data_IF_261654211210
#
_entry.id   IF_261654211210
#
_cell.length_a   1.000
_cell.length_b   1.000
_cell.length_c   1.000
_cell.angle_alpha   90.00
_cell.angle_beta   90.00
_cell.angle_gamma   90.00
#
_symmetry.space_group_name_H-M   'P 1'
#
loop_
_entity.id
_entity.type
_entity.pdbx_description
1 polymer ?
#
# COMPACT_ATOMS: atom_id res chain seq x y z
N UNK A 1 -8.87 -5.60 -26.34
CA UNK A 1 -7.91 -5.88 -25.45
C UNK A 1 -8.63 -4.39 -24.37
N UNK A 2 -8.60 -4.46 -23.26
CA UNK A 2 -9.32 -3.75 -22.69
C UNK A 2 -8.52 -2.45 -22.37
N UNK A 3 -8.98 -1.23 -22.32
CA UNK A 3 -8.05 0.40 -21.74
C UNK A 3 -7.15 -0.27 -20.79
N UNK A 4 -7.44 -0.83 -19.50
CA UNK A 4 -6.62 -0.87 -18.86
C UNK A 4 -5.35 -1.89 -19.33
N UNK A 5 -5.51 -2.45 -19.84
CA UNK A 5 -4.35 -3.37 -20.73
C UNK A 5 -3.55 -2.47 -21.38
N UNK A 6 -3.78 -1.76 -22.06
CA UNK A 6 -3.18 -0.38 -22.86
C UNK A 6 -2.45 0.14 -22.30
N UNK A 7 -3.00 0.58 -20.92
CA UNK A 7 -1.74 1.51 -20.20
C UNK A 7 -0.88 0.62 -19.48
N UNK A 8 -1.44 -0.43 -19.35
CA UNK A 8 -0.15 -1.45 -18.84
C UNK A 8 1.05 -1.41 -19.58
N UNK A 9 0.85 -2.21 -20.68
CA UNK A 9 1.74 -2.14 -21.75
C UNK A 9 2.16 -0.92 -22.13
N UNK A 10 1.82 -0.04 -21.94
CA UNK A 10 2.89 1.45 -22.16
C UNK A 10 3.47 1.39 -20.99
N UNK A 11 3.32 1.47 -19.73
CA UNK A 11 3.96 1.69 -18.88
C UNK A 11 5.22 0.19 -18.86
N UNK A 12 4.81 -0.94 -19.01
CA UNK A 12 5.68 -1.74 -18.96
C UNK A 12 5.76 -2.78 -20.12
N UNK A 13 6.54 -2.13 -21.00
CA UNK A 13 6.94 -2.81 -22.71
C UNK A 13 7.48 -3.92 -22.07
N UNK A 14 6.57 -5.33 -22.74
CA UNK A 14 7.58 -6.97 -22.18
C UNK A 14 8.84 -6.76 -21.61
N UNK A 15 8.72 -7.28 -20.52
CA UNK A 15 9.32 -8.67 -20.02
C UNK A 15 8.99 -9.64 -20.81
N UNK A 16 10.21 -10.74 -21.30
CA UNK A 16 9.99 -11.80 -21.96
C UNK A 16 9.31 -12.47 -21.20
N UNK A 17 8.14 -12.86 -21.83
CA UNK A 17 7.10 -13.58 -21.08
C UNK A 17 7.27 -15.35 -21.28
N UNK A 18 7.93 -15.80 -20.72
CA UNK A 18 7.72 -17.28 -20.39
C UNK A 18 6.59 -17.76 -20.05
N UNK A 19 5.64 -18.54 -21.32
CA UNK A 19 4.45 -19.24 -20.55
C UNK A 19 4.10 -19.99 -18.83
N UNK A 20 3.29 -19.31 -18.49
CA UNK A 20 3.38 -20.31 -17.07
C UNK A 20 2.49 -21.23 -17.28
N UNK A 21 2.94 -22.31 -16.71
CA UNK A 21 1.82 -23.74 -17.02
C UNK A 21 1.09 -23.81 -15.74
N UNK A 22 -0.75 -24.58 -16.53
CA UNK A 22 -1.64 -24.71 -15.90
C UNK A 22 -1.64 -25.59 -15.59
N UNK A 23 -1.26 -26.77 -15.58
CA UNK A 23 -1.65 -28.20 -14.86
C UNK A 23 0.12 -28.80 -14.78
N UNK A 24 0.12 -29.18 -14.02
CA UNK A 24 1.71 -30.24 -13.71
C UNK A 24 0.57 -31.69 -13.23
N UNK A 25 1.38 -32.72 -13.45
CA UNK A 25 1.34 -33.79 -13.10
C UNK A 25 2.55 -34.85 -12.51
N UNK A 26 3.97 -33.96 -12.09
CA UNK A 26 5.14 -34.82 -12.10
C UNK A 26 4.94 -35.07 -10.72
N UNK A 27 5.16 -36.33 -10.15
CA UNK A 27 5.84 -36.83 -8.98
C UNK A 27 7.09 -37.42 -9.11
N UNK A 28 7.65 -36.54 -7.98
CA UNK A 28 9.69 -37.48 -7.75
C UNK A 28 9.80 -37.97 -6.70
N UNK A 29 10.79 -38.95 -6.84
CA UNK A 29 10.93 -39.69 -5.87
C UNK A 29 11.72 -39.12 -4.99
N UNK A 30 11.99 -39.00 -3.40
CA UNK A 30 12.49 -38.56 -2.62
C UNK A 30 14.04 -38.72 -2.84
N UNK A 31 14.91 -39.30 -3.92
CA UNK A 31 16.20 -38.73 -4.26
C UNK A 31 15.97 -37.59 -5.25
N UNK A 32 15.13 -37.92 -6.01
CA UNK A 32 15.07 -36.73 -7.63
C UNK A 32 14.85 -35.31 -6.33
N UNK A 33 14.06 -35.05 -5.40
CA UNK A 33 13.69 -34.26 -4.89
C UNK A 33 14.66 -33.52 -4.25
N UNK A 34 15.30 -34.41 -3.73
CA UNK A 34 16.86 -33.96 -3.02
C UNK A 34 17.61 -33.36 -4.04
N UNK A 35 17.84 -34.16 -5.32
CA UNK A 35 18.94 -33.24 -5.98
C UNK A 35 18.10 -32.07 -6.63
N UNK A 36 17.12 -31.77 -6.98
CA UNK A 36 16.81 -30.58 -7.07
C UNK A 36 16.79 -29.96 -5.95
N UNK A 37 16.07 -30.12 -4.89
CA UNK A 37 16.19 -28.96 -3.68
C UNK A 37 17.52 -28.62 -3.60
N UNK A 38 18.83 -29.38 -3.88
CA UNK A 38 20.19 -29.31 -3.46
C UNK A 38 20.72 -27.81 -4.35
N UNK A 39 20.18 -27.69 -5.30
CA UNK A 39 20.68 -26.43 -6.65
C UNK A 39 20.03 -25.40 -6.18
N UNK A 40 19.04 -25.56 -5.20
CA UNK A 40 18.32 -24.13 -4.83
C UNK A 40 19.21 -23.28 -4.02
N UNK A 41 18.69 -21.82 -4.36
CA UNK A 41 19.58 -20.78 -3.44
C UNK A 41 19.35 -21.23 -1.71
N UNK A 42 20.26 -20.65 -1.29
CA UNK A 42 19.92 -20.89 0.13
C UNK A 42 18.35 -19.92 0.73
N UNK A 43 18.19 -18.33 -0.15
CA UNK A 43 16.87 -18.30 0.38
C UNK A 43 15.71 -18.90 -0.26
N UNK A 44 15.92 -19.72 -1.34
CA UNK A 44 15.27 -20.45 -1.79
C UNK A 44 14.49 -21.66 -1.31
N UNK A 45 15.22 -22.52 -0.61
CA UNK A 45 15.42 -23.67 0.39
C UNK A 45 14.92 -23.17 1.94
N UNK A 46 15.00 -21.85 2.35
CA UNK A 46 14.39 -21.57 3.39
C UNK A 46 12.64 -21.19 3.10
N UNK A 47 12.38 -20.54 1.91
CA UNK A 47 11.16 -20.92 1.53
C UNK A 47 10.58 -21.79 1.12
N UNK A 48 11.07 -22.98 0.70
CA UNK A 48 10.18 -24.27 0.40
C UNK A 48 10.33 -25.42 2.11
N UNK A 49 11.14 -24.85 2.83
CA UNK A 49 11.16 -25.28 4.14
C UNK A 49 10.21 -24.75 4.56
N UNK A 50 9.80 -23.74 4.98
CA UNK A 50 8.63 -22.84 5.46
C UNK A 50 7.66 -23.33 5.06
N UNK A 51 7.20 -23.20 4.02
CA UNK A 51 6.24 -23.52 2.87
C UNK A 51 5.61 -25.04 3.14
N UNK A 52 6.69 -26.24 3.43
CA UNK A 52 6.34 -27.39 3.66
C UNK A 52 6.14 -27.76 5.00
N UNK A 53 6.60 -26.92 6.04
CA UNK A 53 6.49 -26.82 7.49
C UNK A 53 4.87 -26.27 7.58
N UNK A 54 4.35 -25.38 6.92
CA UNK A 54 2.97 -24.81 6.93
C UNK A 54 1.93 -25.58 6.40
N UNK A 55 2.64 -26.55 5.00
CA UNK A 55 1.29 -27.57 4.86
C UNK A 55 1.50 -28.56 5.53
N UNK A 56 2.26 -29.46 6.06
CA UNK A 56 2.44 -30.28 7.12
C UNK A 56 1.34 -29.79 8.48
N UNK A 57 1.64 -28.49 8.89
CA UNK A 57 0.86 -27.97 10.06
C UNK A 57 -0.20 -27.98 9.81
N UNK A 58 -0.82 -27.55 8.34
CA UNK A 58 -2.52 -27.30 7.92
C UNK A 58 -2.92 -28.88 8.14
N UNK A 59 -2.23 -29.61 7.74
CA UNK A 59 -2.46 -30.96 7.24
C UNK A 59 -3.19 -31.78 8.64
N UNK A 60 -2.18 -31.39 9.89
CA UNK A 60 -2.19 -32.46 10.90
C UNK A 60 -3.51 -31.66 11.17
N UNK A 61 -3.85 -29.84 11.75
CA UNK A 61 -5.13 -28.82 11.86
C UNK A 61 -6.23 -29.65 11.61
N UNK A 62 -6.44 -29.79 10.06
CA UNK A 62 -7.83 -29.69 9.03
C UNK A 62 -7.95 -31.37 9.59
N UNK A 63 -7.58 -32.08 9.28
CA UNK A 63 -7.55 -33.53 9.66
C UNK A 63 -7.85 -34.03 10.63
N UNK A 64 -7.64 -33.02 12.07
CA UNK A 64 -7.41 -33.13 13.31
C UNK A 64 -6.79 -34.82 13.61
N UNK A 65 -5.88 -35.45 13.43
CA UNK A 65 -5.19 -36.44 13.11
C UNK A 65 -4.72 -36.64 14.67
N UNK A 66 -4.56 -35.98 15.40
CA UNK A 66 -4.04 -36.26 16.60
C UNK A 66 -4.90 -35.37 17.47
N UNK A 67 -6.22 -35.15 17.57
CA UNK A 67 -7.04 -34.77 18.24
C UNK A 67 -7.66 -35.79 19.79
N UNK A 68 -7.42 -36.95 19.32
CA UNK A 68 -7.57 -37.80 19.98
C UNK A 68 -6.32 -38.32 21.16
N UNK A 69 -5.48 -37.47 20.80
CA UNK A 69 -3.99 -37.70 21.33
C UNK A 69 -3.21 -36.98 22.11
N UNK A 70 -2.84 -36.44 23.25
CA UNK A 70 -2.04 -34.96 24.01
C UNK A 70 -0.74 -35.37 23.05
N UNK A 71 -0.92 -35.13 21.87
CA UNK A 71 0.48 -34.34 20.65
C UNK A 71 0.00 -33.89 19.24
N UNK A 72 0.86 -32.98 19.33
CA UNK A 72 0.91 -31.73 18.39
C UNK A 72 1.92 -31.98 17.48
N UNK A 73 2.09 -31.93 16.21
CA UNK A 73 3.19 -31.51 15.17
C UNK A 73 4.40 -30.48 15.42
N UNK A 74 5.03 -30.47 15.92
CA UNK A 74 5.57 -29.61 16.24
C UNK A 74 6.97 -29.13 15.39
N UNK A 75 7.76 -30.13 14.86
CA UNK A 75 8.08 -29.90 13.30
C UNK A 75 8.85 -30.86 12.86
N UNK A 76 9.82 -30.63 11.44
CA UNK A 76 10.13 -31.60 10.86
C UNK A 76 11.47 -31.67 10.74
N UNK A 77 12.34 -32.48 10.25
CA UNK A 77 14.05 -32.80 9.95
C UNK A 77 14.18 -33.18 9.07
N UNK A 78 15.28 -32.94 7.82
CA UNK A 78 15.35 -33.95 6.78
C UNK A 78 16.81 -34.13 6.57
N UNK A 79 17.46 -35.57 6.56
CA UNK A 79 18.35 -36.07 6.78
C UNK A 79 19.10 -35.80 5.01
N UNK A 80 19.70 -34.43 4.54
CA UNK A 80 20.83 -34.56 3.48
C UNK A 80 21.10 -36.21 3.45
N UNK A 81 21.46 -36.92 4.08
CA UNK A 81 23.33 -37.24 4.24
C UNK A 81 22.82 -38.99 4.24
N UNK A 82 21.30 -39.14 4.52
CA UNK A 82 20.79 -40.54 4.70
C UNK A 82 21.05 -41.70 3.80
N UNK A 83 21.52 -42.57 4.38
CA UNK A 83 22.09 -43.74 4.07
C UNK A 83 23.64 -43.85 3.53
N UNK A 84 24.34 -42.57 3.37
CA UNK A 84 25.67 -42.12 3.28
C UNK A 84 26.94 -42.66 4.70
N UNK A 85 27.90 -42.79 4.31
CA UNK A 85 28.99 -43.07 5.20
C UNK A 85 29.52 -41.68 5.81
N UNK A 86 28.80 -40.66 5.65
CA UNK A 86 29.00 -39.21 6.17
C UNK A 86 28.92 -39.06 7.61
N UNK A 87 29.60 -38.67 8.04
CA UNK A 87 29.74 -38.82 10.20
C UNK A 87 28.68 -37.89 10.33
N UNK A 88 28.14 -37.01 9.21
CA UNK A 88 27.26 -35.60 10.11
C UNK A 88 25.77 -36.19 10.71
N UNK A 89 25.53 -35.35 11.49
CA UNK A 89 24.29 -35.53 12.50
C UNK A 89 22.85 -36.34 11.44
N UNK A 90 23.13 -37.56 11.78
CA UNK A 90 22.31 -38.78 11.51
C UNK A 90 20.61 -38.37 12.49
N UNK A 91 19.71 -38.46 11.38
CA UNK A 91 18.33 -38.60 12.25
C UNK A 91 18.15 -39.64 12.30
N UNK A 92 17.14 -40.33 13.44
CA UNK A 92 16.89 -41.55 13.68
C UNK A 92 15.08 -41.55 14.34
N UNK A 93 14.33 -42.45 14.04
CA UNK A 93 13.02 -42.34 15.18
C UNK A 93 13.53 -42.77 16.71
N UNK A 94 12.62 -42.85 17.31
CA UNK A 94 13.40 -42.98 18.84
C UNK A 94 13.07 -44.45 19.33
N UNK A 95 12.31 -45.33 18.19
CA UNK A 95 12.91 -46.76 17.82
C UNK A 95 14.50 -46.94 17.95
N UNK A 96 15.12 -46.04 17.07
CA UNK A 96 16.38 -46.64 16.93
C UNK A 96 16.95 -46.52 15.41
N UNK A 97 15.63 -46.45 14.46
CA UNK A 97 15.87 -46.74 12.93
C UNK A 97 16.23 -45.15 12.85
N UNK A 98 17.10 -45.62 11.79
CA UNK A 98 17.68 -44.11 11.16
C UNK A 98 16.45 -43.89 10.01
N UNK A 99 16.53 -42.61 10.25
CA UNK A 99 15.24 -41.82 8.76
C UNK A 99 15.75 -40.54 8.30
N UNK A 100 15.19 -40.47 7.40
CA UNK A 100 15.72 -39.49 6.05
C UNK A 100 14.62 -38.24 6.60
N UNK A 101 13.54 -38.82 7.08
CA UNK A 101 12.44 -37.61 7.43
C UNK A 101 12.44 -37.78 8.58
N UNK A 102 12.31 -37.14 9.79
CA UNK A 102 12.07 -36.90 11.33
C UNK A 102 10.77 -36.10 11.92
N UNK A 103 9.82 -36.61 12.03
CA UNK A 103 9.04 -35.91 12.10
C UNK A 103 8.77 -35.61 13.68
N UNK A 104 8.87 -34.36 14.36
CA UNK A 104 8.87 -34.04 15.50
C UNK A 104 7.43 -33.83 16.41
N UNK A 105 6.58 -34.72 17.61
CA UNK A 105 5.78 -34.27 17.68
C UNK A 105 5.63 -34.02 19.21
N UNK A 106 5.38 -32.82 20.19
CA UNK A 106 5.39 -32.73 21.65
C UNK A 106 3.91 -32.55 22.01
N UNK A 107 4.19 -33.49 23.32
CA UNK A 107 3.38 -33.07 24.24
C UNK A 107 3.46 -31.79 25.18
N UNK A 108 1.62 -31.46 24.72
CA UNK A 108 1.34 -30.07 25.38
C UNK A 108 1.42 -30.20 26.87
N UNK A 109 0.84 -31.71 27.15
CA UNK A 109 0.57 -31.83 29.05
C UNK A 109 2.11 -32.01 29.76
N UNK A 110 3.28 -33.04 28.64
CA UNK A 110 4.34 -33.14 29.11
C UNK A 110 5.13 -32.54 28.93
N UNK A 111 5.38 -32.06 27.82
CA UNK A 111 6.74 -31.12 27.32
C UNK A 111 7.27 -32.02 26.49
N UNK A 112 7.16 -33.48 26.38
CA UNK A 112 8.25 -34.52 26.09
C UNK A 112 8.14 -34.52 24.04
N UNK A 113 9.02 -34.33 23.84
CA UNK A 113 9.21 -34.55 22.26
C UNK A 113 8.95 -35.97 22.15
N UNK A 114 8.77 -36.38 21.06
CA UNK A 114 8.70 -37.45 20.18
C UNK A 114 9.20 -37.39 18.80
N UNK A 115 10.70 -38.36 18.27
CA UNK A 115 10.71 -37.99 16.83
C UNK A 115 10.33 -39.42 16.50
N UNK A 116 9.51 -38.92 15.03
CA UNK A 116 9.13 -39.87 14.69
C UNK A 116 8.91 -40.12 13.20
N UNK A 117 9.07 -41.18 12.31
CA UNK A 117 9.61 -41.53 11.30
C UNK A 117 7.70 -41.75 10.15
N UNK A 118 7.17 -40.85 9.77
CA UNK A 118 5.94 -41.23 9.20
C UNK A 118 4.86 -42.51 9.51
N UNK A 119 6.06 -44.09 9.29
CA UNK A 119 4.85 -45.00 9.19
C UNK A 119 5.25 -46.07 10.96
N UNK A 120 6.04 -45.02 11.65
CA UNK A 120 5.76 -45.51 13.01
C UNK A 120 4.91 -44.51 13.91
N UNK A 121 3.87 -43.87 13.44
CA UNK A 121 3.48 -42.75 14.27
C UNK A 121 2.26 -43.79 14.09
N UNK A 122 1.53 -44.51 14.28
CA UNK A 122 1.00 -45.79 14.83
C UNK A 122 1.43 -46.37 15.91
N UNK A 123 2.38 -46.79 15.77
CA UNK A 123 3.36 -47.87 17.09
C UNK A 123 3.36 -46.48 18.39
N UNK A 124 3.84 -45.13 17.97
CA UNK A 124 4.56 -44.26 19.17
C UNK A 124 3.19 -43.66 19.37
N UNK A 125 2.29 -43.08 18.61
CA UNK A 125 1.37 -42.30 19.14
C UNK A 125 0.16 -43.07 19.63
N UNK A 126 -0.11 -44.81 19.37
CA UNK A 126 -1.30 -45.12 19.48
C UNK A 126 -2.58 -44.85 18.69
N UNK A 127 -1.89 -44.20 18.01
CA UNK A 127 -3.35 -43.91 16.69
C UNK A 127 -3.42 -45.22 15.98
N UNK A 128 -4.95 -45.32 15.23
CA UNK A 128 -5.62 -46.49 14.63
C UNK A 128 -5.02 -46.23 13.70
N UNK A 129 -4.84 -47.34 12.71
CA UNK A 129 -4.00 -47.77 11.67
C UNK A 129 -5.05 -46.84 10.33
N UNK A 130 -6.12 -46.85 10.61
CA UNK A 130 -7.11 -45.76 9.53
C UNK A 130 -6.30 -44.62 9.68
N UNK A 131 -6.29 -43.52 10.91
CA UNK A 131 -5.69 -42.46 10.70
C UNK A 131 -4.03 -42.36 10.69
N UNK A 132 -3.28 -43.77 10.63
CA UNK A 132 -1.88 -43.71 10.87
C UNK A 132 -2.10 -43.65 8.43
N UNK A 133 -2.73 -44.50 7.96
CA UNK A 133 -3.28 -44.14 6.60
C UNK A 133 -3.32 -43.31 5.69
N UNK A 134 -4.18 -41.96 6.72
CA UNK A 134 -4.76 -40.96 6.17
C UNK A 134 -3.60 -39.82 6.64
N UNK A 135 -2.63 -39.73 7.52
CA UNK A 135 -1.26 -39.07 7.68
C UNK A 135 -0.60 -39.61 6.40
N UNK A 136 -0.42 -40.53 6.26
CA UNK A 136 0.42 -40.84 5.22
C UNK A 136 -0.33 -40.20 3.73
N UNK A 137 -1.11 -40.69 3.94
CA UNK A 137 -2.03 -39.54 2.27
C UNK A 137 -1.71 -38.28 2.48
N UNK A 138 -2.29 -37.81 3.84
CA UNK A 138 -2.23 -35.82 3.98
C UNK A 138 -0.18 -35.76 3.47
N UNK A 139 0.75 -36.82 4.03
CA UNK A 139 1.76 -35.83 3.69
C UNK A 139 2.38 -36.25 2.38
N UNK A 140 1.75 -37.08 1.19
CA UNK A 140 1.54 -37.42 -0.02
C UNK A 140 0.92 -36.16 -0.66
N UNK A 141 -0.06 -35.84 -0.36
CA UNK A 141 -0.81 -34.37 -0.62
C UNK A 141 0.82 -32.91 -0.69
N UNK A 142 1.51 -33.44 0.41
CA UNK A 142 2.22 -31.95 0.75
C UNK A 142 3.36 -32.29 -0.57
N UNK A 143 3.91 -33.22 -0.12
CA UNK A 143 5.08 -34.04 -1.17
C UNK A 143 4.77 -33.75 -2.53
N UNK A 144 3.04 -34.03 -3.23
CA UNK A 144 2.53 -33.42 -4.15
C UNK A 144 2.68 -32.15 -4.56
N UNK A 145 2.60 -31.20 -3.57
CA UNK A 145 2.78 -29.95 -3.76
C UNK A 145 4.00 -29.16 -3.91
N UNK A 146 4.99 -29.76 -3.09
CA UNK A 146 6.49 -29.21 -3.07
C UNK A 146 7.14 -29.86 -4.84
N UNK A 147 6.60 -31.33 -5.17
CA UNK A 147 6.98 -31.72 -6.71
C UNK A 147 6.42 -30.45 -8.06
N UNK A 148 5.48 -29.75 -7.70
CA UNK A 148 5.09 -28.73 -8.24
C UNK A 148 6.47 -27.60 -8.40
N UNK A 149 6.22 -27.04 -7.23
CA UNK A 149 7.56 -25.88 -7.11
C UNK A 149 8.75 -26.47 -7.98
N UNK A 150 9.44 -27.61 -7.60
CA UNK A 150 10.76 -28.35 -7.73
C UNK A 150 10.45 -28.44 -9.37
N UNK A 151 9.49 -29.32 -9.95
CA UNK A 151 9.70 -29.23 -11.56
C UNK A 151 9.33 -27.96 -12.25
N UNK A 152 8.72 -26.79 -11.65
CA UNK A 152 8.64 -25.54 -11.77
C UNK A 152 10.40 -24.85 -12.24
N UNK A 153 10.83 -24.93 -11.47
CA UNK A 153 12.58 -24.47 -11.03
C UNK A 153 13.13 -25.57 -11.92
N UNK A 154 12.92 -27.41 -12.01
CA UNK A 154 13.78 -27.82 -12.98
C UNK A 154 13.32 -27.45 -14.32
N UNK A 155 12.04 -27.02 -14.53
CA UNK A 155 11.99 -26.30 -16.28
C UNK A 155 12.25 -24.80 -16.71
N UNK A 156 13.21 -24.32 -15.38
CA UNK A 156 13.65 -22.98 -15.32
C UNK A 156 12.75 -21.52 -15.83
N UNK A 157 11.65 -22.06 -14.93
CA UNK A 157 10.17 -21.39 -14.76
C UNK A 157 10.38 -20.53 -13.43
N UNK A 158 10.89 -19.29 -14.06
CA UNK A 158 10.57 -18.08 -13.06
C UNK A 158 9.62 -18.09 -12.20
N UNK A 159 9.44 -16.47 -11.43
CA UNK A 159 8.78 -15.87 -10.85
C UNK A 159 7.71 -14.76 -11.65
N UNK A 160 6.13 -15.15 -11.59
CA UNK A 160 4.92 -14.62 -12.45
C UNK A 160 5.65 -13.41 -12.59
N UNK A 161 6.32 -12.24 -12.87
CA UNK A 161 6.75 -10.87 -12.77
C UNK A 161 5.50 -9.85 -13.49
N UNK A 162 5.27 -10.74 -14.50
CA UNK A 162 4.20 -9.85 -15.38
C UNK A 162 2.86 -9.72 -14.61
N UNK A 163 2.38 -11.43 -14.69
CA UNK A 163 1.11 -11.75 -13.42
C UNK A 163 1.27 -10.74 -11.95
N UNK A 164 2.21 -10.87 -11.35
CA UNK A 164 2.52 -9.77 -10.50
C UNK A 164 2.50 -8.20 -10.28
N UNK A 165 3.04 -7.88 -11.63
CA UNK A 165 2.51 -6.48 -11.83
C UNK A 165 1.23 -6.36 -12.23
N UNK A 166 0.63 -6.90 -13.48
CA UNK A 166 -0.82 -7.13 -13.29
C UNK A 166 -1.49 -7.01 -12.09
N UNK A 167 -1.58 -7.77 -11.71
CA UNK A 167 -2.02 -7.50 -9.92
C UNK A 167 -2.28 -6.46 -9.01
N UNK A 168 -0.88 -5.75 -8.67
CA UNK A 168 -0.57 -4.64 -8.22
C UNK A 168 -1.23 -3.38 -8.89
N UNK A 169 -1.33 -3.63 -10.39
CA UNK A 169 -2.28 -2.57 -10.91
C UNK A 169 -3.58 -2.68 -10.78
N UNK A 170 -4.21 -3.57 -11.00
CA UNK A 170 -5.29 -4.13 -10.17
C UNK A 170 -6.01 -3.53 -9.00
N UNK A 171 -4.99 -3.82 -7.84
CA UNK A 171 -5.04 -3.37 -6.99
C UNK A 171 -5.17 -1.55 -6.73
N UNK A 172 -3.92 -1.13 -7.16
CA UNK A 172 -4.05 -0.01 -7.68
C UNK A 172 -5.26 0.71 -7.45
N UNK A 173 -5.91 0.34 -9.05
CA UNK A 173 -7.37 0.84 -9.48
C UNK A 173 -8.66 0.45 -8.81
N UNK A 174 -8.22 -0.30 -8.08
CA UNK A 174 -9.58 -1.74 -6.77
C UNK A 174 -9.59 0.09 -5.95
N UNK A 175 -9.02 0.93 -5.51
CA UNK A 175 -8.74 2.25 -4.76
C UNK A 175 -9.94 3.12 -5.35
N UNK A 176 -10.12 3.30 -6.18
CA UNK A 176 -10.80 4.08 -6.72
C UNK A 176 -12.73 4.09 -7.01
N UNK A 177 -12.80 2.42 -7.29
CA UNK A 177 -13.94 1.82 -6.98
C UNK A 177 -14.90 2.02 -6.13
N UNK A 178 -16.60 2.41 -6.69
CA UNK A 178 -17.26 2.69 -6.15
C UNK A 178 -17.48 1.60 -4.89
N UNK A 179 -17.32 0.08 -5.59
CA UNK A 179 -17.28 -0.92 -4.75
C UNK A 179 -16.44 -1.95 -4.72
N UNK A 180 -15.54 -1.58 -3.94
CA UNK A 180 -13.70 -2.40 -4.03
C UNK A 180 -13.95 -3.61 -4.23
N UNK A 181 -13.05 -4.79 -4.56
CA UNK A 181 -12.72 -5.86 -4.15
C UNK A 181 -11.81 -5.83 -2.86
N UNK A 182 -12.14 -7.03 -2.33
CA UNK A 182 -11.01 -7.14 -1.01
C UNK A 182 -10.33 -8.41 -1.34
N UNK A 183 -8.64 -8.17 -1.91
CA UNK A 183 -7.92 -9.26 -1.78
C UNK A 183 -8.10 -10.21 -0.55
N UNK A 184 -7.00 -11.57 -1.03
CA UNK A 184 -6.93 -12.92 0.24
C UNK A 184 -5.49 -12.40 0.77
N UNK A 185 -5.62 -11.91 1.99
CA UNK A 185 -4.56 -11.24 2.52
C UNK A 185 -3.15 -12.69 2.97
N UNK A 186 -3.50 -13.69 2.44
CA UNK A 186 -2.88 -14.71 2.95
C UNK A 186 -2.14 -15.15 1.24
N UNK A 187 -2.32 -15.11 0.37
CA UNK A 187 -2.13 -15.18 -1.26
C UNK A 187 -1.32 -13.95 -1.31
N UNK A 188 -1.72 -12.83 -0.91
CA UNK A 188 -0.97 -11.95 -1.23
C UNK A 188 0.20 -12.17 -0.86
N UNK A 189 0.32 -12.21 0.76
CA UNK A 189 1.51 -12.45 1.55
C UNK A 189 2.06 -13.67 1.18
N UNK A 190 1.39 -14.46 0.59
CA UNK A 190 2.49 -15.89 -0.07
C UNK A 190 3.29 -15.45 -1.16
N UNK A 191 2.30 -14.84 -2.46
CA UNK A 191 3.23 -14.57 -3.40
C UNK A 191 4.14 -13.75 -2.79
N UNK A 192 4.43 -12.39 -2.32
CA UNK A 192 5.48 -11.63 -2.18
C UNK A 192 6.45 -12.41 -1.85
N UNK A 193 6.22 -13.43 -0.23
CA UNK A 193 7.22 -14.34 -0.32
C UNK A 193 8.53 -15.49 -1.59
N UNK A 194 7.24 -15.50 -2.45
CA UNK A 194 7.75 -16.04 -3.40
C UNK A 194 8.96 -15.58 -4.38
N UNK A 195 7.86 -13.92 -4.23
CA UNK A 195 8.88 -13.34 -5.72
C UNK A 195 10.18 -12.53 -4.78
N UNK A 196 9.94 -12.78 -3.35
CA UNK A 196 11.47 -12.29 -2.42
C UNK A 196 12.13 -13.72 -2.63
N UNK A 197 12.38 -14.93 -2.63
CA UNK A 197 13.07 -15.52 -2.80
C UNK A 197 13.38 -15.79 -4.68
N UNK A 198 12.80 -15.01 -5.48
CA UNK A 198 12.79 -15.45 -6.93
C UNK A 198 12.52 -17.41 -7.62
N UNK A 199 10.93 -17.64 -6.65
CA UNK A 199 10.89 -18.81 -6.77
C UNK A 199 9.15 -18.59 -7.47
N UNK A 200 8.84 -19.94 -8.58
CA UNK A 200 8.00 -19.60 -9.11
C UNK A 200 6.95 -19.81 -8.04
N UNK A 201 5.61 -19.30 -8.77
CA UNK A 201 4.36 -19.55 -7.54
C UNK A 201 3.82 -21.09 -7.71
N UNK A 202 2.87 -20.91 -6.76
CA UNK A 202 1.96 -22.41 -7.22
C UNK A 202 1.09 -22.04 -8.66
N UNK A 203 0.78 -23.33 -9.28
CA UNK A 203 -0.29 -23.31 -10.22
C UNK A 203 -1.64 -22.66 -9.68
N UNK A 204 -2.01 -22.89 -8.26
CA UNK A 204 -3.61 -23.12 -7.66
C UNK A 204 -3.30 -21.44 -7.45
N UNK A 205 -2.14 -20.48 -7.06
CA UNK A 205 -1.89 -19.44 -6.83
C UNK A 205 -1.45 -18.45 -8.23
N UNK A 206 -1.25 -18.66 -9.20
CA UNK A 206 -1.40 -18.17 -10.29
C UNK A 206 -2.30 -18.05 -10.93
N UNK A 207 -3.75 -19.12 -10.82
CA UNK A 207 -5.28 -19.03 -11.24
C UNK A 207 -5.69 -18.19 -10.07
N UNK A 208 -5.83 -18.14 -8.88
CA UNK A 208 -6.16 -17.26 -7.83
C UNK A 208 -5.84 -15.78 -8.08
N UNK A 209 -4.53 -15.50 -8.64
CA UNK A 209 -4.52 -14.20 -8.71
C UNK A 209 -5.15 -13.46 -10.02
N UNK A 210 -5.26 -14.60 -10.99
CA UNK A 210 -5.89 -14.45 -12.19
C UNK A 210 -7.53 -14.19 -12.02
N UNK A 211 -8.25 -14.62 -11.28
CA UNK A 211 -9.80 -14.63 -10.46
C UNK A 211 -9.58 -13.66 -9.85
N UNK A 212 -8.58 -13.04 -9.26
CA UNK A 212 -8.88 -11.75 -8.14
C UNK A 212 -8.79 -10.64 -9.54
N UNK A 213 -7.93 -10.69 -10.42
CA UNK A 213 -7.38 -9.53 -11.65
C UNK A 213 -9.04 -9.31 -12.05
N UNK A 214 -9.55 -10.39 -12.28
CA UNK A 214 -10.42 -10.76 -13.34
C UNK A 214 -11.85 -10.04 -12.84
N UNK A 215 -12.08 -10.49 -11.18
CA UNK A 215 -12.91 -10.10 -10.37
C UNK A 215 -12.88 -8.33 -10.01
N UNK A 216 -11.84 -7.98 -10.20
CA UNK A 216 -11.94 -6.31 -10.31
C UNK A 216 -11.70 -5.70 -11.34
N UNK A 217 -11.27 -6.27 -12.88
CA UNK A 217 -12.10 -5.86 -13.92
C UNK A 217 -13.20 -5.90 -14.25
N UNK A 218 -14.33 -6.47 -13.53
CA UNK A 218 -15.14 -6.67 -14.39
C UNK A 218 -16.42 -5.96 -13.37
N UNK A 219 -15.83 -5.07 -12.21
CA UNK A 219 -16.34 -4.19 -11.12
C UNK A 219 -15.51 -3.11 -11.95
N UNK A 220 -14.60 -2.65 -12.73
CA UNK A 220 -14.25 -1.64 -13.94
C UNK A 220 -14.98 -1.17 -14.82
N UNK A 221 -15.68 -2.61 -15.76
CA UNK A 221 -16.24 -2.21 -16.83
C UNK A 221 -17.35 -1.30 -16.93
N UNK A 222 -18.36 -1.60 -15.72
CA UNK A 222 -19.36 -0.61 -15.14
C UNK A 222 -18.89 0.69 -14.56
N UNK A 223 -17.87 0.83 -14.48
CA UNK A 223 -17.37 2.93 -14.37
C UNK A 223 -16.96 3.30 -15.45
N UNK A 224 -17.53 4.54 -15.63
CA UNK A 224 -17.34 5.91 -16.85
C UNK A 224 -15.91 6.05 -16.33
N UNK A 225 -15.31 6.26 -15.22
CA UNK A 225 -13.93 6.91 -14.71
C UNK A 225 -12.56 6.36 -15.54
N UNK A 226 -12.42 7.65 -16.27
CA UNK A 226 -10.80 7.57 -16.56
C UNK A 226 -9.90 6.84 -15.79
N UNK A 227 -9.48 5.38 -16.64
CA UNK A 227 -8.54 4.37 -15.61
C UNK A 227 -7.25 5.10 -15.48
N UNK A 228 -6.46 6.00 -16.41
CA UNK A 228 -5.56 6.77 -16.36
C UNK A 228 -5.13 7.38 -15.22
N UNK A 229 -4.25 6.68 -14.33
CA UNK A 229 -3.84 6.77 -13.42
C UNK A 229 -2.58 7.34 -13.32
N UNK A 230 -1.55 8.23 -12.78
CA UNK A 230 0.01 8.37 -12.88
C UNK A 230 1.00 6.79 -12.75
N UNK A 231 2.04 7.11 -13.30
CA UNK A 231 2.88 5.99 -13.19
C UNK A 231 3.49 6.44 -11.53
N UNK A 232 4.17 7.25 -11.63
CA UNK A 232 5.17 7.25 -10.80
C UNK A 232 3.94 6.88 -9.12
N UNK A 233 2.72 7.92 -9.50
CA UNK A 233 2.22 6.74 -8.20
C UNK A 233 1.63 5.66 -7.96
N UNK A 234 1.74 4.63 -8.99
CA UNK A 234 1.58 3.32 -9.06
C UNK A 234 2.75 2.57 -8.58
N UNK A 235 3.93 3.02 -8.86
CA UNK A 235 5.37 2.03 -8.68
C UNK A 235 5.31 3.32 -6.98
N UNK A 236 5.21 4.12 -6.69
CA UNK A 236 5.10 4.53 -4.92
C UNK A 236 4.38 3.00 -4.23
N UNK A 237 2.92 3.14 -5.00
CA UNK A 237 2.27 2.00 -4.01
C UNK A 237 2.46 0.44 -4.24
N UNK A 238 3.23 0.28 -5.42
CA UNK A 238 3.70 -1.20 -5.26
C UNK A 238 4.97 -1.34 -4.42
N UNK A 239 6.17 0.00 -4.47
CA UNK A 239 7.43 0.07 -3.53
C UNK A 239 5.99 -0.03 -2.21
N UNK A 240 5.24 0.69 -1.58
CA UNK A 240 4.51 0.33 -0.36
C UNK A 240 3.94 -1.23 0.14
N UNK A 241 3.70 -1.18 -0.64
CA UNK A 241 3.27 -2.79 -0.66
C UNK A 241 4.23 -4.26 -0.69
N UNK A 242 5.44 -4.24 -1.15
CA UNK A 242 6.20 -5.00 -1.19
C UNK A 242 7.14 -5.09 0.22
N UNK A 243 7.50 -3.26 0.94
CA UNK A 243 7.94 -2.89 2.17
C UNK A 243 7.76 -3.29 2.82
N UNK A 244 6.22 -3.65 3.34
CA UNK A 244 5.78 -3.87 4.53
C UNK A 244 4.42 -4.58 4.39
N UNK A 245 4.05 -6.02 3.68
CA UNK A 245 3.07 -6.34 2.98
C UNK A 245 1.75 -6.60 4.03
N UNK A 246 2.32 -6.89 5.25
CA UNK A 246 1.51 -6.87 6.49
C UNK A 246 0.65 -6.11 6.43
N UNK A 247 1.83 -4.51 7.44
CA UNK A 247 0.79 -3.46 7.31
C UNK A 247 0.02 -2.84 6.40
N UNK A 248 0.60 -2.67 5.16
CA UNK A 248 0.06 -2.33 3.95
C UNK A 248 -1.06 -3.09 3.44
N UNK A 249 -1.35 -4.41 3.59
CA UNK A 249 -2.53 -5.54 3.67
C UNK A 249 -4.02 -4.91 4.92
N UNK A 250 -3.32 -4.46 5.47
CA UNK A 250 -4.08 -3.91 6.73
C UNK A 250 -4.70 -3.00 6.56
N UNK A 251 -3.87 -2.07 6.10
CA UNK A 251 -4.60 -0.58 6.02
C UNK A 251 -5.37 -0.48 4.91
N UNK A 252 -4.35 -1.70 3.89
CA UNK A 252 -5.52 -1.05 2.44
C UNK A 252 -6.98 -2.30 2.90
N UNK A 253 -7.12 -2.94 3.11
CA UNK A 253 -8.47 -3.41 3.52
C UNK A 253 -9.16 -2.19 4.40
N UNK A 254 -9.05 -2.03 5.42
CA UNK A 254 -9.15 -0.53 6.66
C UNK A 254 -9.73 0.53 5.48
N UNK A 255 -9.01 1.03 4.32
CA UNK A 255 -8.96 1.98 3.88
C UNK A 255 -9.95 1.85 2.58
N UNK A 256 -10.62 0.14 2.38
CA UNK A 256 -11.33 0.37 1.05
C UNK A 256 -12.87 0.17 1.74
N UNK A 257 -12.74 0.09 3.32
CA UNK A 257 -14.32 0.41 3.86
C UNK A 257 -15.17 1.94 3.67
N UNK A 258 -16.09 1.61 4.06
CA UNK A 258 -17.13 2.55 3.87
C UNK A 258 -17.44 3.13 4.87
N UNK A 259 -17.30 2.40 6.38
CA UNK A 259 -17.51 2.81 7.49
C UNK A 259 -16.41 3.80 8.23
N UNK A 260 -16.51 4.10 9.36
CA UNK A 260 -15.27 4.47 10.45
C UNK A 260 -14.93 3.51 11.28
N UNK A 261 -15.30 2.18 11.66
CA UNK A 261 -15.69 1.19 12.70
C UNK A 261 -13.88 0.78 12.64
N UNK A 262 -13.09 0.97 11.59
CA UNK A 262 -11.39 0.85 11.59
C UNK A 262 -10.89 1.97 11.84
N UNK A 263 -11.42 3.11 11.75
CA UNK A 263 -10.58 4.04 11.79
C UNK A 263 -11.11 5.17 13.06
N UNK A 264 -12.48 5.03 13.43
CA UNK A 264 -12.95 5.51 14.53
C UNK A 264 -12.09 5.27 16.01
N UNK A 265 -12.47 6.13 16.71
CA UNK A 265 -12.07 6.08 18.48
C UNK A 265 -13.57 4.71 19.00
N UNK A 266 -13.35 3.64 19.54
CA UNK A 266 -14.21 3.09 20.25
C UNK A 266 -15.42 4.53 20.84
N UNK A 267 -17.03 3.83 20.42
CA UNK A 267 -17.60 4.79 21.58
C UNK A 267 -17.84 6.20 20.82
N UNK A 268 -16.98 6.58 20.12
CA UNK A 268 -16.46 8.27 19.70
C UNK A 268 -17.73 8.59 18.60
N UNK A 269 -17.98 9.95 18.22
CA UNK A 269 -18.54 10.65 17.45
C UNK A 269 -17.80 10.47 16.05
N UNK A 270 -18.92 10.76 14.91
CA UNK A 270 -18.50 11.06 13.39
C UNK A 270 -17.50 12.70 13.69
N UNK A 271 -16.37 12.47 12.75
CA UNK A 271 -16.39 13.79 12.85
C UNK A 271 -16.97 14.65 11.81
N UNK A 272 -16.99 15.74 12.38
CA UNK A 272 -18.26 16.90 11.93
C UNK A 272 -17.53 17.15 10.70
N UNK A 273 -18.22 18.29 9.99
CA UNK A 273 -17.90 18.93 8.64
C UNK A 273 -16.58 20.05 9.15
N UNK A 274 -16.85 21.14 10.37
CA UNK A 274 -15.76 21.63 10.80
C UNK A 274 -14.31 20.97 11.00
N UNK A 275 -14.78 19.40 11.56
CA UNK A 275 -13.02 19.11 11.80
C UNK A 275 -12.30 18.83 11.05
N UNK A 276 -12.75 18.26 9.44
CA UNK A 276 -12.01 18.44 8.42
C UNK A 276 -11.59 20.02 7.89
N UNK A 277 -12.23 21.01 7.98
CA UNK A 277 -11.84 22.41 7.77
C UNK A 277 -10.29 22.47 8.81
N UNK A 278 -10.78 22.43 10.04
CA UNK A 278 -9.33 22.66 11.02
C UNK A 278 -8.46 21.45 10.47
N UNK A 279 -8.81 20.25 10.24
CA UNK A 279 -7.64 19.46 10.10
C UNK A 279 -6.81 20.21 8.88
N UNK A 280 -7.20 20.57 7.48
CA UNK A 280 -6.90 21.00 6.71
C UNK A 280 -6.08 21.96 6.89
N UNK A 281 -6.27 23.12 8.03
CA UNK A 281 -5.74 24.14 8.26
C UNK A 281 -4.22 24.08 9.25
N UNK A 282 -4.63 22.59 9.61
CA UNK A 282 -3.08 22.03 11.08
C UNK A 282 -2.39 21.42 10.09
N UNK A 283 -2.69 20.54 8.65
CA UNK A 283 -1.73 19.97 7.49
C UNK A 283 -1.04 21.06 7.13
N UNK A 284 -1.86 22.10 5.92
CA UNK A 284 -1.01 23.44 5.87
C UNK A 284 0.01 23.71 6.71
N UNK A 285 -0.07 24.26 8.11
CA UNK A 285 0.38 25.10 9.16
C UNK A 285 2.06 24.24 9.15
N UNK A 286 1.78 23.00 8.71
CA UNK A 286 2.88 21.91 9.18
C UNK A 286 3.89 22.19 7.64
N UNK A 287 3.40 22.81 6.50
CA UNK A 287 4.32 23.11 4.87
C UNK A 287 4.78 21.88 4.99
N UNK A 288 4.36 20.67 4.72
CA UNK A 288 5.17 19.77 4.43
C UNK A 288 5.87 18.96 4.95
N UNK A 289 6.53 20.12 6.13
CA UNK A 289 7.95 19.05 6.89
C UNK A 289 7.49 18.06 7.82
N UNK A 290 8.50 17.10 7.89
CA UNK A 290 8.64 16.03 8.77
C UNK A 290 9.60 16.17 9.67
N UNK A 291 10.18 17.40 10.49
CA UNK A 291 11.06 17.45 11.41
C UNK A 291 10.07 17.25 13.02
N UNK A 292 10.56 16.75 13.85
CA UNK A 292 10.52 16.56 14.82
C UNK A 292 9.69 17.44 15.92
N UNK A 293 9.56 18.55 15.64
CA UNK A 293 8.60 19.54 16.27
C UNK A 293 7.30 19.59 15.57
N UNK A 294 7.50 19.33 14.09
CA UNK A 294 5.89 19.13 13.48
C UNK A 294 5.17 17.98 13.75
N UNK A 295 6.38 17.09 14.01
CA UNK A 295 5.66 15.59 14.63
C UNK A 295 5.07 15.54 15.56
N UNK A 296 5.39 16.48 17.08
CA UNK A 296 5.18 16.47 18.09
C UNK A 296 3.85 17.45 18.21
N UNK A 297 4.05 18.56 17.89
CA UNK A 297 2.62 19.04 17.59
C UNK A 297 1.57 18.32 17.08
N UNK A 298 1.96 17.69 15.39
CA UNK A 298 0.59 16.49 15.26
C UNK A 298 0.29 15.27 16.37
N UNK A 299 1.39 14.59 16.76
CA UNK A 299 0.90 14.01 18.15
C UNK A 299 0.36 14.68 19.05
N UNK A 300 0.41 15.41 19.51
CA UNK A 300 -0.31 16.55 20.21
C UNK A 300 -2.24 16.75 20.01
N UNK A 301 -1.49 17.20 18.84
CA UNK A 301 -3.05 17.20 17.68
C UNK A 301 -3.66 16.27 17.83
N UNK A 302 -3.32 14.57 17.03
CA UNK A 302 -3.61 13.53 17.23
C UNK A 302 -4.63 13.13 18.65
N UNK A 303 -3.52 13.06 19.71
CA UNK A 303 -4.15 12.64 20.97
C UNK A 303 -5.63 13.29 21.71
N UNK A 304 -5.23 14.77 21.16
CA UNK A 304 -6.44 15.54 21.78
C UNK A 304 -7.85 15.27 21.15
N UNK A 305 -8.07 14.42 19.59
CA UNK A 305 -9.32 14.36 18.78
C UNK A 305 -10.05 13.51 19.38
N UNK A 306 -11.20 13.43 19.11
CA UNK A 306 -12.20 12.18 19.85
C UNK A 306 -12.96 11.68 18.73
N UNK A 307 -12.61 11.60 17.68
CA UNK A 307 -13.30 11.11 16.24
C UNK A 307 -12.10 10.10 15.83
N UNK A 308 -10.93 10.27 15.76
CA UNK A 308 -10.15 9.42 14.65
C UNK A 308 -9.08 9.08 15.72
N UNK A 309 -8.55 7.89 15.38
CA UNK A 309 -7.39 6.88 15.97
C UNK A 309 -6.21 7.73 15.39
N UNK A 310 -5.19 7.73 16.73
CA UNK A 310 -3.59 8.47 16.95
C UNK A 310 -3.07 8.01 15.31
N UNK A 311 -3.03 6.56 15.28
CA UNK A 311 -2.13 6.20 14.44
C UNK A 311 -2.72 6.65 12.74
N UNK A 312 -4.15 6.95 12.53
CA UNK A 312 -4.63 7.10 11.30
C UNK A 312 -4.62 8.75 11.46
N UNK A 313 -4.50 9.70 11.78
CA UNK A 313 -4.27 11.15 12.37
C UNK A 313 -2.30 11.18 11.44
N UNK A 314 -1.62 10.72 12.16
CA UNK A 314 0.00 10.76 11.96
C UNK A 314 -0.28 9.87 10.64
N UNK A 315 -1.06 8.77 10.03
CA UNK A 315 -0.67 8.68 8.77
C UNK A 315 -0.99 9.39 7.76
N UNK A 316 -1.94 10.18 7.47
CA UNK A 316 -2.66 11.61 7.13
C UNK A 316 -1.82 11.94 6.78
N UNK A 317 -1.29 12.84 7.73
CA UNK A 317 0.19 13.70 7.95
C UNK A 317 1.02 13.31 7.15
N UNK A 318 1.72 12.13 6.96
CA UNK A 318 2.27 11.48 6.57
C UNK A 318 2.47 11.43 5.07
N UNK A 319 1.28 11.31 4.79
CA UNK A 319 0.58 11.31 2.96
C UNK A 319 0.33 12.92 2.65
N UNK A 320 0.00 13.28 3.43
CA UNK A 320 -0.26 14.85 3.39
C UNK A 320 1.24 15.48 3.11
N UNK A 321 2.44 15.26 3.46
CA UNK A 321 4.12 15.86 3.79
C UNK A 321 4.49 15.16 1.96
N UNK A 322 3.89 14.12 2.25
CA UNK A 322 4.30 13.22 0.53
C UNK A 322 3.99 13.75 -0.69
N UNK A 323 2.98 13.98 -0.56
CA UNK A 323 1.69 14.10 -2.10
C UNK A 323 1.53 15.71 -1.99
N UNK A 324 1.03 16.27 -0.83
CA UNK A 324 0.36 17.71 -0.79
C UNK A 324 -1.44 17.01 -1.25
N UNK A 325 -2.34 18.16 -1.34
CA UNK A 325 -3.54 17.78 -1.87
C UNK A 325 -3.59 17.03 -3.29
N UNK A 326 -2.98 16.55 -3.64
CA UNK A 326 -3.06 15.81 -4.92
C UNK A 326 -3.66 14.61 -5.03
N UNK A 327 -4.01 13.77 -6.28
CA UNK A 327 -4.18 12.60 -6.62
C UNK A 327 -3.91 11.08 -5.23
N UNK A 328 -2.50 11.38 -4.99
CA UNK A 328 -1.65 10.79 -4.51
C UNK A 328 -1.94 10.52 -3.20
N UNK A 329 -2.56 12.09 -2.65
CA UNK A 329 -2.66 11.56 -0.81
C UNK A 329 -4.26 11.48 -0.83
N UNK A 330 -5.30 11.70 -1.75
CA UNK A 330 -6.59 11.41 -1.78
C UNK A 330 -6.29 9.39 -2.07
N UNK A 331 -5.83 9.01 -3.13
CA UNK A 331 -5.82 7.75 -3.41
C UNK A 331 -5.22 6.79 -1.86
N UNK A 332 -4.05 7.69 -1.55
CA UNK A 332 -3.54 6.58 0.12
C UNK A 332 -4.04 6.47 1.07
N UNK A 333 -5.27 7.75 1.99
CA UNK A 333 -6.08 8.27 2.55
C UNK A 333 -7.06 7.05 2.08
N UNK A 334 -7.81 6.77 3.76
CA UNK A 334 -9.18 6.18 4.40
C UNK A 334 -10.35 6.97 3.69
N UNK A 335 -11.23 5.89 3.10
CA UNK A 335 -12.03 6.34 1.53
C UNK A 335 -13.29 7.61 2.49
N UNK A 336 -13.28 6.96 3.71
CA UNK A 336 -14.33 8.57 4.27
C UNK A 336 -13.85 9.72 4.79
N UNK A 337 -12.43 9.51 5.12
CA UNK A 337 -11.56 10.70 5.04
C UNK A 337 -11.58 11.38 3.99
N UNK A 338 -11.17 10.82 2.88
CA UNK A 338 -10.97 11.31 1.62
C UNK A 338 -12.46 12.15 1.16
N UNK A 339 -13.44 11.61 1.17
CA UNK A 339 -14.88 12.10 1.22
C UNK A 339 -14.88 13.24 1.94
N UNK A 340 -15.11 13.46 3.36
CA UNK A 340 -14.72 14.65 3.70
C UNK A 340 -13.91 15.81 3.63
N UNK A 341 -12.16 15.55 3.17
CA UNK A 341 -11.50 16.66 2.97
C UNK A 341 -12.11 16.95 1.50
N UNK A 342 -12.11 16.04 0.31
CA UNK A 342 -12.60 16.65 -1.29
C UNK A 342 -13.88 17.46 -0.73
N UNK A 343 -14.85 17.25 0.23
CA UNK A 343 -16.14 17.75 0.71
C UNK A 343 -15.78 19.47 1.21
N UNK A 344 -14.74 19.33 1.76
CA UNK A 344 -14.54 20.43 2.64
C UNK A 344 -13.82 21.52 1.27
N UNK A 345 -12.38 20.76 0.66
CA UNK A 345 -11.82 21.48 -0.39
C UNK A 345 -12.94 21.98 -1.74
N UNK A 346 -13.74 20.99 -1.97
CA UNK A 346 -15.08 22.24 -2.63
C UNK A 346 -15.84 23.16 -2.36
N UNK A 347 -16.11 23.05 -1.17
CA UNK A 347 -16.84 24.10 -0.45
C UNK A 347 -15.55 25.87 -0.18
N UNK A 348 -14.15 25.48 0.06
CA UNK A 348 -13.40 26.27 0.15
C UNK A 348 -13.17 26.71 -1.08
N UNK A 349 -12.83 25.99 -2.80
CA UNK A 349 -13.00 26.63 -3.70
C UNK A 349 -14.10 27.30 -4.44
N UNK A 350 -15.27 27.01 -3.81
CA UNK A 350 -16.48 27.97 -4.03
C UNK A 350 -16.72 29.27 -3.35
N UNK A 351 -16.27 29.11 -2.62
CA UNK A 351 -16.27 29.97 -1.62
C UNK A 351 -15.01 31.35 -2.44
N UNK A 352 -14.42 31.19 -2.52
CA UNK A 352 -13.12 31.76 -3.29
C UNK A 352 -13.74 31.94 -4.84
N UNK A 353 -13.85 31.61 -5.51
CA UNK A 353 -14.47 32.09 -6.51
C UNK A 353 -15.84 32.82 -6.59
N UNK A 354 -16.67 33.14 -5.34
CA UNK A 354 -17.18 33.77 -5.12
C UNK A 354 -16.79 34.82 -4.52
N UNK A 355 -15.64 35.57 -4.07
CA UNK A 355 -15.09 36.01 -3.32
C UNK A 355 -14.18 36.64 -5.35
N UNK A 356 -13.84 36.06 -6.17
CA UNK A 356 -13.42 36.67 -6.78
C UNK A 356 -14.49 37.45 -8.24
N UNK A 357 -15.59 36.85 -7.91
CA UNK A 357 -16.83 37.21 -8.80
C UNK A 357 -17.57 38.33 -8.01
N UNK A 358 -17.38 38.31 -7.07
CA UNK A 358 -17.69 39.96 -6.28
C UNK A 358 -16.42 40.72 -6.24
N UNK A 359 -15.06 40.50 -6.78
CA UNK A 359 -14.15 41.69 -6.97
C UNK A 359 -14.41 42.48 -8.35
N UNK A 360 -14.70 43.86 -8.27
CA UNK A 360 -14.81 44.11 -9.67
C UNK A 360 -13.36 44.56 -10.15
N UNK A 361 -13.09 44.64 -11.69
CA UNK A 361 -12.14 44.64 -12.20
C UNK A 361 -12.10 45.87 -12.69
N UNK A 362 -10.88 47.01 -12.25
CA UNK A 362 -10.96 48.26 -12.34
C UNK A 362 -10.64 48.02 -14.09
N UNK A 363 -11.50 48.79 -14.51
CA UNK A 363 -11.94 48.97 -16.27
C UNK A 363 -10.67 49.71 -16.73
N UNK A 364 -10.34 50.03 -17.71
CA UNK A 364 -9.60 50.94 -18.52
C UNK A 364 -9.86 52.64 -18.03
N UNK A 365 -10.99 52.79 -18.43
CA UNK A 365 -11.66 54.13 -17.94
C UNK A 365 -11.55 54.03 -16.53
N UNK A 366 -11.70 53.23 -15.25
CA UNK A 366 -11.80 53.58 -14.09
C UNK A 366 -10.16 53.68 -13.69
N UNK A 367 -9.11 53.31 -14.76
CA UNK A 367 -7.93 53.50 -14.64
C UNK A 367 -7.13 54.90 -14.92
N UNK A 368 -7.86 55.38 -16.14
CA UNK A 368 -7.39 56.63 -16.77
C UNK A 368 -7.92 56.96 -15.16
N UNK A 369 -9.16 57.49 -14.72
CA UNK A 369 -9.47 58.40 -13.46
C UNK A 369 -8.09 58.26 -12.65
N UNK A 370 -8.00 56.80 -12.37
CA UNK A 370 -6.91 56.96 -11.15
C UNK A 370 -5.64 57.21 -11.73
N UNK A 371 -5.37 57.67 -12.69
CA UNK A 371 -4.24 58.44 -12.96
C UNK A 371 -4.36 59.65 -12.87
N UNK A 372 -5.53 60.13 -13.29
CA UNK A 372 -5.97 61.63 -12.74
C UNK A 372 -5.77 62.02 -11.60
N UNK A 373 -6.31 60.89 -10.44
CA UNK A 373 -6.39 61.48 -8.98
C UNK A 373 -5.38 60.95 -8.20
N UNK A 374 -4.24 60.35 -8.71
CA UNK A 374 -3.04 60.23 -8.73
C UNK A 374 -2.01 61.75 -8.51
N UNK A 375 -2.53 62.89 -9.34
CA UNK A 375 -2.00 64.24 -9.42
C UNK A 375 -2.31 64.95 -8.13
N UNK A 376 -3.42 64.38 -7.86
CA UNK A 376 -3.86 65.28 -6.95
C UNK A 376 -4.17 64.87 -5.39
N UNK A 377 -4.21 63.31 -5.22
CA UNK A 377 -4.16 62.86 -4.43
C UNK A 377 -3.34 61.47 -3.81
N UNK A 378 -3.09 61.44 -2.70
CA UNK A 378 -1.86 60.18 -1.85
C UNK A 378 -2.59 58.81 -2.66
N UNK A 379 -1.18 58.17 -3.23
CA UNK A 379 -1.51 56.65 -3.57
C UNK A 379 -2.42 55.58 -2.70
N UNK A 380 -1.99 56.28 -1.05
CA UNK A 380 -2.39 55.17 -0.32
C UNK A 380 -4.06 55.49 -0.06
N UNK A 381 -4.27 56.64 -0.23
CA UNK A 381 -5.81 56.70 -0.55
C UNK A 381 -6.84 56.14 -1.40
N UNK A 382 -6.68 55.93 -2.30
CA UNK A 382 -6.48 55.00 -3.95
C UNK A 382 -6.44 54.06 -3.77
N UNK A 383 -5.82 53.69 -2.95
CA UNK A 383 -5.53 52.15 -2.54
C UNK A 383 -6.78 51.90 -1.86
N UNK A 384 -6.88 52.26 -0.45
CA UNK A 384 -7.71 52.06 0.33
C UNK A 384 -9.52 52.28 -0.02
N UNK A 385 -9.73 53.13 -1.17
CA UNK A 385 -10.98 53.37 -2.01
C UNK A 385 -10.79 52.08 -2.67
N UNK A 386 -9.70 51.57 -3.66
CA UNK A 386 -10.26 50.49 -4.07
C UNK A 386 -10.54 49.24 -3.54
N UNK A 387 -10.02 49.34 -2.57
CA UNK A 387 -10.29 48.25 -1.01
C UNK A 387 -11.47 48.02 -0.63
N UNK A 388 -11.92 49.28 -0.22
CA UNK A 388 -13.30 49.19 0.50
C UNK A 388 -14.62 48.89 -0.37
N UNK A 389 -14.44 49.26 -2.20
CA UNK A 389 -15.03 49.15 -3.04
C UNK A 389 -15.02 47.77 -3.45
N UNK A 390 -14.20 46.97 -3.08
CA UNK A 390 -13.29 45.57 -3.76
C UNK A 390 -12.99 45.69 -4.98
N UNK A 391 -12.24 46.55 -5.40
CA UNK A 391 -11.54 46.40 -6.80
C UNK A 391 -10.01 45.21 -7.19
N UNK A 392 -10.34 44.28 -7.54
CA UNK A 392 -9.32 43.92 -7.95
C UNK A 392 -8.16 44.88 -9.49
N UNK A 393 -6.86 44.95 -8.61
CA UNK A 393 -6.04 45.20 -9.75
C UNK A 393 -4.92 44.27 -10.35
N UNK A 394 -4.89 44.22 -11.90
CA UNK A 394 -3.67 43.27 -12.30
C UNK A 394 -2.41 43.62 -12.11
N UNK A 395 -1.31 42.67 -12.26
CA UNK A 395 -0.12 43.11 -11.78
C UNK A 395 0.76 44.17 -12.35
N UNK A 396 0.32 44.81 -13.37
CA UNK A 396 0.83 46.04 -13.83
C UNK A 396 0.08 47.11 -13.23
N UNK A 397 -0.53 47.10 -12.83
CA UNK A 397 -1.47 48.10 -12.02
C UNK A 397 -0.77 48.33 -10.82
N UNK A 398 -1.00 47.35 -10.28
CA UNK A 398 -0.10 47.05 -8.61
C UNK A 398 1.15 47.43 -9.01
N UNK A 399 2.22 47.22 -10.44
CA UNK A 399 3.44 47.71 -10.03
C UNK A 399 3.40 49.20 -10.31
N UNK A 400 2.74 50.02 -10.78
CA UNK A 400 2.59 51.11 -11.35
C UNK A 400 2.26 51.74 -10.10
N UNK A 401 0.91 51.47 -9.15
CA UNK A 401 0.82 52.00 -8.00
C UNK A 401 2.14 52.05 -6.89
N UNK A 402 2.71 51.05 -6.83
CA UNK A 402 4.05 50.91 -6.23
C UNK A 402 4.95 51.81 -6.39
N UNK A 403 5.13 52.43 -7.85
CA UNK A 403 6.59 53.32 -8.06
C UNK A 403 5.46 54.40 -8.20
N UNK A 404 4.66 55.04 -8.03
CA UNK A 404 4.11 56.27 -7.84
C UNK A 404 4.42 56.30 -6.10
N UNK A 405 4.04 55.10 -5.67
CA UNK A 405 4.51 55.82 -3.76
C UNK A 405 5.65 56.05 -3.50
N UNK A 406 6.76 55.02 -4.53
CA UNK A 406 7.92 55.38 -4.11
C UNK A 406 8.27 56.99 -4.70
N UNK A 407 7.54 57.49 -5.26
CA UNK A 407 8.03 58.68 -5.78
C UNK A 407 7.53 59.95 -4.95
N UNK A 408 6.21 59.45 -4.67
CA UNK A 408 5.70 59.92 -3.22
C UNK A 408 6.65 60.74 -2.55
N UNK A 409 6.98 59.37 -1.71
CA UNK A 409 8.19 59.25 -0.21
C UNK A 409 9.27 59.59 -0.79
N UNK A 410 10.03 60.05 -2.11
CA UNK A 410 10.94 60.62 -2.78
C UNK A 410 11.19 62.00 -2.86
N UNK A 411 9.74 62.50 -3.63
CA UNK A 411 9.06 63.46 -3.29
C UNK A 411 9.30 64.94 -1.73
N UNK A 412 8.88 63.54 -0.87
CA UNK A 412 8.71 64.35 0.11
C UNK A 412 10.01 65.16 1.02
N UNK A 413 11.28 64.51 0.46
CA UNK A 413 12.25 65.24 0.87
C UNK A 413 12.94 66.24 0.17
N UNK A 414 12.53 66.73 -1.17
CA UNK A 414 13.01 67.11 -1.85
C UNK A 414 12.36 68.84 -2.17
N UNK A 415 13.32 69.56 -2.72
CA UNK A 415 13.00 71.05 -2.94
C UNK A 415 11.58 71.62 -3.28
N UNK A 416 10.85 72.57 -3.29
CA UNK A 416 9.70 72.85 -3.56
C UNK A 416 9.41 73.22 -5.49
N UNK A 417 10.57 73.68 -5.40
CA UNK A 417 11.35 74.02 -7.22
C UNK A 417 11.56 72.67 -8.09
N UNK A 418 12.11 71.41 -7.44
CA UNK A 418 12.05 70.34 -7.61
C UNK A 418 10.80 68.93 -7.55
N UNK A 419 10.11 69.31 -6.51
CA UNK A 419 8.59 69.10 -6.44
C UNK A 419 8.19 69.67 -7.95
N UNK A 420 7.68 70.80 -7.93
CA UNK A 420 6.86 71.42 -9.37
C UNK A 420 7.23 70.95 -10.43
N UNK A 421 8.41 70.93 -10.67
CA UNK A 421 9.03 70.13 -12.16
C UNK A 421 8.59 68.92 -12.41
N UNK A 422 8.42 68.29 -11.70
CA UNK A 422 8.53 66.65 -11.39
C UNK A 422 7.23 66.14 -11.80
N UNK A 423 6.20 67.33 -10.96
CA UNK A 423 4.45 67.44 -10.80
C UNK A 423 4.06 67.87 -12.52
N UNK A 424 5.39 68.51 -13.72
CA UNK A 424 5.23 68.74 -14.86
C UNK A 424 5.30 67.89 -15.55
N UNK A 425 6.10 66.57 -15.18
CA UNK A 425 6.55 65.47 -15.74
C UNK A 425 6.04 64.59 -15.63
N UNK A 426 5.17 63.96 -14.52
CA UNK A 426 3.78 63.23 -14.44
C UNK A 426 2.75 63.83 -14.96
#
# INVERSE_FOLDING_TARGET
MNDWQRVFEEWFPKEINKLYPIKISKQYTSSQRWEIYEKLTKKQRQLVDRHRRYLINSQFIEENYLAATDWFFSDFKINPFFRTKRRQQKLYCDCGRELKVQYIVQSPTTGKKLHLGINHFAEHLHVSPKIATSINEGMTKVDLALDELLWLKQQNIDFPEKLWQEYCFMLYQNRKLKDPYFPDEKLTKRVVEFREASMPIYVADYQALISEIHCIEQKLKGQTKTIRGKKELFEDFSEELIKDVETFLNNYHIYLRKDWSAIGIEGGEQPSFAFFETFIQILRATKRQQNEEQRLKMEQYAQSQRFIQVKVCLFIWQQYCRYGFTEGFFDSIPRVIRNGFLKSLRKERQANKKIEKHQKVVTDDLWEQIAIDLKNQKVSNIIEELSANHYSLTKEQQYALLYFQQLEHFLQNEKPETKELLKRLL
#
